data_IF_932702928671
#
_entry.id   IF_932702928671
#
_cell.length_a   1.000
_cell.length_b   1.000
_cell.length_c   1.000
_cell.angle_alpha   90.00
_cell.angle_beta   90.00
_cell.angle_gamma   90.00
#
_symmetry.space_group_name_H-M   'P 1'
#
loop_
_entity.id
_entity.type
_entity.pdbx_description
1 polymer ?
#
# COMPACT_ATOMS: atom_id res chain seq x y z
N UNK A 1 22.83 36.24 15.18
CA UNK A 1 21.81 34.49 15.14
C UNK A 1 22.25 33.84 15.98
N UNK A 2 21.80 34.21 17.09
CA UNK A 2 22.11 33.44 18.82
C UNK A 2 21.26 32.45 18.66
N UNK A 3 22.26 31.66 19.15
CA UNK A 3 21.31 30.27 18.68
C UNK A 3 20.83 29.94 19.90
N UNK A 4 19.69 29.71 19.96
CA UNK A 4 18.71 29.55 21.32
C UNK A 4 18.59 27.90 21.60
N UNK A 5 19.73 27.88 22.67
CA UNK A 5 19.87 26.38 23.37
C UNK A 5 18.44 25.29 23.76
N UNK A 6 17.62 26.19 24.27
CA UNK A 6 16.14 25.65 24.62
C UNK A 6 15.36 25.06 23.56
N UNK A 7 15.71 25.76 22.39
CA UNK A 7 14.79 24.71 21.33
C UNK A 7 15.32 24.04 20.65
N UNK A 8 17.16 23.92 20.82
CA UNK A 8 17.16 22.74 19.89
C UNK A 8 17.38 21.49 21.46
N UNK A 9 17.43 21.44 22.91
CA UNK A 9 16.72 20.95 23.40
C UNK A 9 15.10 20.34 23.25
N UNK A 10 14.57 20.85 23.23
CA UNK A 10 13.03 20.61 22.65
C UNK A 10 12.70 20.05 21.61
N UNK A 11 13.61 20.17 20.36
CA UNK A 11 13.83 19.50 19.15
C UNK A 11 14.75 18.25 19.28
N UNK A 12 15.68 17.99 20.36
CA UNK A 12 16.38 16.94 20.68
C UNK A 12 15.39 16.52 21.70
N UNK A 13 14.35 16.04 22.24
CA UNK A 13 13.48 15.74 23.00
C UNK A 13 12.47 15.22 22.19
N UNK A 14 12.15 15.94 21.44
CA UNK A 14 11.22 15.65 20.85
C UNK A 14 11.56 14.43 19.36
N UNK A 15 12.72 14.60 18.85
CA UNK A 15 13.30 13.02 18.35
C UNK A 15 13.80 12.27 18.79
N UNK A 16 13.44 12.10 20.20
CA UNK A 16 13.96 11.21 21.15
C UNK A 16 12.50 10.59 21.25
N UNK A 17 11.83 11.45 21.45
CA UNK A 17 10.40 10.91 21.32
C UNK A 17 9.92 9.85 20.13
N UNK A 18 10.00 10.59 19.26
CA UNK A 18 9.69 10.17 17.94
C UNK A 18 10.50 8.66 17.77
N UNK A 19 11.75 8.88 18.26
CA UNK A 19 12.63 7.41 17.77
C UNK A 19 12.09 6.83 19.28
N UNK A 20 11.39 6.96 20.13
CA UNK A 20 10.95 6.46 21.53
C UNK A 20 9.62 5.61 20.56
N UNK A 21 8.69 6.35 19.97
CA UNK A 21 7.60 6.02 19.87
C UNK A 21 7.56 4.80 18.13
N UNK A 22 8.60 5.61 17.46
CA UNK A 22 9.14 4.54 16.29
C UNK A 22 9.75 3.08 16.96
N UNK A 23 10.82 2.81 18.46
CA UNK A 23 10.96 1.82 18.28
C UNK A 23 10.04 0.82 19.13
N UNK A 24 9.32 1.56 19.84
CA UNK A 24 7.72 1.14 20.59
C UNK A 24 6.93 0.08 19.47
N UNK A 25 6.42 1.14 18.64
CA UNK A 25 5.85 0.43 17.12
C UNK A 25 6.58 -1.25 16.41
N UNK A 26 8.07 -1.03 16.74
CA UNK A 26 8.54 -2.22 16.24
C UNK A 26 8.59 -2.74 17.16
N UNK A 27 9.23 -2.76 18.47
CA UNK A 27 9.17 -3.58 19.69
C UNK A 27 7.74 -4.41 20.05
N UNK A 28 6.90 -4.01 19.99
CA UNK A 28 5.29 -5.19 20.20
C UNK A 28 5.17 -5.88 18.95
N UNK A 29 5.74 -5.91 18.01
CA UNK A 29 5.63 -7.18 17.13
C UNK A 29 6.58 -8.23 17.39
N UNK A 30 7.61 -7.55 18.34
CA UNK A 30 8.92 -8.37 18.32
C UNK A 30 8.69 -8.92 19.79
N UNK A 31 7.74 -8.31 20.88
CA UNK A 31 7.80 -9.22 21.73
C UNK A 31 6.38 -10.13 21.75
N UNK A 32 5.75 -9.74 20.74
CA UNK A 32 5.04 -11.10 20.24
C UNK A 32 5.42 -12.50 20.16
N UNK A 33 6.71 -11.91 18.77
CA UNK A 33 7.28 -13.38 18.38
C UNK A 33 8.46 -13.82 18.96
N UNK A 34 8.38 -13.27 20.04
CA UNK A 34 9.31 -13.53 20.93
C UNK A 34 8.62 -14.02 21.96
N UNK A 35 7.43 -14.14 22.54
CA UNK A 35 6.72 -14.55 23.57
C UNK A 35 6.33 -16.54 22.20
N UNK A 36 5.80 -15.80 21.04
CA UNK A 36 5.70 -17.67 20.23
C UNK A 36 7.00 -18.25 20.52
N UNK A 37 8.17 -17.74 20.40
CA UNK A 37 9.65 -18.45 20.50
C UNK A 37 9.90 -19.41 21.94
N UNK A 38 9.20 -18.48 22.64
CA UNK A 38 9.33 -19.21 24.26
C UNK A 38 7.51 -20.01 24.38
N UNK A 39 6.91 -19.53 24.08
CA UNK A 39 5.16 -20.48 24.36
C UNK A 39 5.56 -22.11 23.54
N UNK A 40 6.33 -21.51 22.35
CA UNK A 40 5.86 -23.11 21.17
C UNK A 40 7.08 -24.22 22.06
N UNK A 41 8.33 -23.99 22.29
CA UNK A 41 8.60 -25.71 23.26
C UNK A 41 8.09 -25.57 24.29
N UNK A 42 7.54 -24.62 25.30
CA UNK A 42 7.04 -24.75 26.36
C UNK A 42 5.63 -25.53 26.16
N UNK A 43 5.16 -25.24 25.23
CA UNK A 43 3.62 -26.24 25.01
C UNK A 43 3.75 -27.47 24.31
N UNK A 44 5.04 -27.69 23.63
CA UNK A 44 5.70 -28.95 22.71
C UNK A 44 6.07 -29.99 24.14
N UNK A 45 7.07 -29.30 24.88
CA UNK A 45 6.74 -29.71 26.63
C UNK A 45 5.97 -30.66 27.45
N UNK A 46 4.64 -29.49 27.56
CA UNK A 46 3.68 -29.54 28.80
C UNK A 46 2.20 -29.94 28.01
N UNK A 47 2.63 -30.24 26.46
CA UNK A 47 1.37 -30.76 25.97
C UNK A 47 0.10 -29.63 25.87
N UNK A 48 0.43 -28.76 26.48
CA UNK A 48 -1.00 -27.91 26.81
C UNK A 48 -1.64 -27.07 25.31
N UNK A 49 -3.01 -27.72 25.13
CA UNK A 49 -3.59 -26.96 24.22
C UNK A 49 -3.52 -25.22 23.99
N UNK A 50 -3.74 -24.72 25.77
CA UNK A 50 -3.98 -23.42 25.68
C UNK A 50 -2.88 -22.77 25.22
N UNK A 51 -1.79 -22.78 26.03
CA UNK A 51 0.17 -22.13 25.55
C UNK A 51 -0.11 -22.37 24.16
N UNK A 52 -0.37 -23.81 23.26
CA UNK A 52 -0.82 -23.99 22.29
C UNK A 52 -1.22 -23.01 21.05
N UNK A 53 -1.98 -23.05 21.42
CA UNK A 53 -2.85 -22.18 20.70
C UNK A 53 -2.14 -20.50 21.23
N UNK A 54 -2.31 -20.02 21.98
CA UNK A 54 -1.59 -18.71 22.59
C UNK A 54 -0.11 -18.39 21.53
N UNK A 55 0.78 -19.30 21.66
CA UNK A 55 2.36 -19.56 20.59
C UNK A 55 1.98 -19.11 19.07
N UNK A 56 1.00 -20.18 18.51
CA UNK A 56 0.18 -19.75 17.30
C UNK A 56 -0.29 -18.22 17.46
N UNK A 57 -1.03 -17.81 17.78
CA UNK A 57 -1.41 -16.51 17.87
C UNK A 57 -0.56 -15.86 17.71
N UNK A 58 0.20 -15.36 19.13
CA UNK A 58 1.41 -14.46 18.86
C UNK A 58 2.23 -14.80 17.70
N UNK A 59 2.66 -16.28 17.25
CA UNK A 59 3.52 -16.18 15.89
C UNK A 59 2.64 -15.34 14.91
N UNK A 60 1.45 -16.02 14.72
CA UNK A 60 1.12 -14.83 13.58
C UNK A 60 0.93 -13.92 13.43
N UNK A 61 0.19 -13.15 14.92
CA UNK A 61 -0.30 -11.40 15.25
C UNK A 61 1.07 -10.98 14.93
N UNK A 62 1.99 -11.45 15.13
CA UNK A 62 3.30 -10.58 15.47
C UNK A 62 4.19 -10.73 14.02
N UNK A 63 3.81 -11.77 13.30
CA UNK A 63 4.76 -11.57 11.95
C UNK A 63 3.77 -11.01 10.98
N UNK A 64 2.68 -11.42 10.82
CA UNK A 64 1.60 -10.30 10.26
C UNK A 64 1.57 -8.93 10.34
N UNK A 65 1.34 -8.55 11.57
CA UNK A 65 1.64 -7.35 11.47
C UNK A 65 2.69 -6.25 12.25
N UNK A 66 4.38 -6.81 11.73
CA UNK A 66 5.43 -6.69 11.19
C UNK A 66 5.17 -6.48 10.03
N UNK A 67 4.73 -7.22 9.11
CA UNK A 67 4.90 -6.87 7.60
C UNK A 67 3.79 -5.97 7.31
N UNK A 68 2.78 -6.07 8.13
CA UNK A 68 1.58 -4.72 7.79
C UNK A 68 2.34 -3.53 7.86
N UNK A 69 2.94 -3.25 8.99
CA UNK A 69 3.29 -1.75 9.81
C UNK A 69 4.55 -1.33 8.13
N UNK A 70 5.01 -2.42 7.95
CA UNK A 70 5.79 -2.14 6.38
C UNK A 70 5.27 -1.62 5.61
N UNK A 71 4.05 -2.69 4.88
CA UNK A 71 3.02 -2.52 3.42
C UNK A 71 2.56 -0.92 4.22
N UNK A 72 1.44 -0.53 5.30
CA UNK A 72 0.86 0.53 5.76
C UNK A 72 1.41 2.12 5.06
N UNK A 73 2.69 2.11 5.16
CA UNK A 73 3.67 3.50 4.76
C UNK A 73 2.71 3.57 2.67
N UNK A 74 2.73 2.19 2.19
CA UNK A 74 2.68 2.00 0.93
C UNK A 74 1.01 1.95 0.61
N UNK A 75 0.29 1.72 1.42
CA UNK A 75 -1.09 1.41 0.67
C UNK A 75 -2.09 2.91 1.05
N UNK A 76 -3.16 3.30 0.55
CA UNK A 76 -4.05 4.01 0.75
C UNK A 76 -4.26 4.33 2.30
N UNK A 77 -4.35 5.84 2.38
CA UNK A 77 -4.68 6.09 4.26
C UNK A 77 -6.02 5.25 4.41
N UNK A 78 -5.95 4.86 5.83
CA UNK A 78 -7.21 3.94 6.72
C UNK A 78 -6.77 2.52 6.10
N UNK A 79 -6.85 1.86 5.04
CA UNK A 79 -6.57 0.31 5.09
C UNK A 79 -5.39 -0.03 5.65
N UNK A 80 -6.32 -1.27 6.17
CA UNK A 80 -5.17 -2.33 6.64
C UNK A 80 -4.69 -2.16 8.51
N UNK A 81 -6.18 -1.94 9.27
CA UNK A 81 -5.35 -2.25 10.64
C UNK A 81 -4.75 -3.15 11.32
N UNK A 82 -4.51 -3.09 12.88
CA UNK A 82 -3.79 -3.55 13.40
C UNK A 82 -4.68 -5.56 12.99
N UNK A 83 -4.17 -6.46 13.05
CA UNK A 83 -4.25 -7.53 13.16
C UNK A 83 -4.83 -8.56 14.59
N UNK A 84 -5.99 -8.62 14.91
CA UNK A 84 -5.66 -9.28 15.88
C UNK A 84 -6.47 -11.19 16.21
N UNK A 85 -6.61 -12.18 16.54
CA UNK A 85 -6.53 -13.08 16.19
C UNK A 85 -7.05 -13.84 17.36
N UNK A 86 -8.72 -14.27 17.53
CA UNK A 86 -9.56 -15.13 18.37
C UNK A 86 -9.59 -16.58 17.52
N UNK A 87 -9.35 -17.48 18.97
CA UNK A 87 -9.84 -19.28 18.27
C UNK A 87 -11.31 -19.38 18.78
N UNK A 88 -12.02 -19.64 17.59
CA UNK A 88 -13.20 -20.34 17.76
C UNK A 88 -13.45 -21.56 17.80
N UNK A 89 -14.66 -22.36 18.10
CA UNK A 89 -14.23 -23.94 18.21
C UNK A 89 -15.41 -24.51 17.01
N UNK A 90 -16.26 -23.51 16.67
CA UNK A 90 -17.32 -23.89 14.97
C UNK A 90 -16.24 -23.38 13.90
N UNK A 91 -16.70 -23.96 12.96
CA UNK A 91 -16.00 -23.60 11.43
C UNK A 91 -16.10 -22.33 10.67
N UNK A 92 -16.85 -21.69 11.27
CA UNK A 92 -16.94 -19.94 10.40
C UNK A 92 -16.00 -19.52 10.91
N UNK A 93 -15.01 -18.96 9.62
CA UNK A 93 -14.28 -17.91 9.20
C UNK A 93 -14.78 -17.31 9.03
N UNK A 94 -15.16 -16.20 9.92
CA UNK A 94 -15.94 -14.84 10.91
C UNK A 94 -14.66 -13.72 10.93
N UNK A 95 -15.15 -12.71 10.53
CA UNK A 95 -14.40 -11.43 10.99
C UNK A 95 -14.84 -10.28 11.22
N UNK A 96 -14.69 -9.44 12.76
CA UNK A 96 -15.58 -8.61 12.88
C UNK A 96 -14.17 -7.55 13.38
N UNK A 97 -14.78 -6.06 12.98
CA UNK A 97 -14.00 -4.62 13.23
C UNK A 97 -14.02 -4.47 14.62
N UNK A 98 -13.11 -4.61 15.81
CA UNK A 98 -13.60 -4.03 17.03
C UNK A 98 -12.00 -3.10 17.27
N UNK A 99 -12.68 -1.92 17.74
CA UNK A 99 -11.73 -0.91 18.37
C UNK A 99 -10.60 -0.79 17.51
N UNK A 100 -10.96 -0.64 15.86
CA UNK A 100 -9.88 -0.38 14.80
C UNK A 100 -8.69 -1.37 14.25
N UNK A 101 -9.19 -2.69 15.41
CA UNK A 101 -8.29 -3.86 15.09
C UNK A 101 -9.40 -4.83 14.17
N UNK A 102 -8.41 -5.88 13.48
CA UNK A 102 -9.41 -7.06 12.73
C UNK A 102 -9.42 -7.89 13.88
N UNK A 103 -10.33 -8.68 14.13
CA UNK A 103 -10.39 -9.82 14.82
C UNK A 103 -11.05 -11.40 13.40
N UNK A 104 -9.25 -11.67 13.35
CA UNK A 104 -9.73 -13.16 12.74
C UNK A 104 -10.53 -14.67 13.53
N UNK A 105 -11.57 -15.07 13.17
CA UNK A 105 -11.32 -16.06 13.53
C UNK A 105 -11.29 -17.55 13.10
N UNK A 106 -10.54 -18.50 13.45
CA UNK A 106 -9.74 -19.84 13.06
C UNK A 106 -9.65 -20.89 13.74
N UNK A 107 -9.60 -22.36 13.28
CA UNK A 107 -9.61 -23.26 13.64
C UNK A 107 -8.13 -23.88 13.75
N UNK A 108 -7.38 -24.01 14.91
CA UNK A 108 -5.92 -23.76 15.00
C UNK A 108 -5.40 -25.42 14.04
N UNK A 109 -4.30 -25.28 13.28
CA UNK A 109 -4.19 -26.79 12.99
C UNK A 109 -2.60 -26.79 13.12
N UNK A 110 -2.18 -28.21 13.14
CA UNK A 110 -0.55 -28.70 13.76
C UNK A 110 -0.20 -27.82 12.56
N UNK A 111 0.27 -26.85 11.51
CA UNK A 111 1.15 -26.55 10.46
C UNK A 111 1.19 -25.11 10.67
N UNK A 112 2.11 -24.73 11.43
CA UNK A 112 2.29 -22.77 11.41
C UNK A 112 2.21 -22.51 10.41
N UNK A 113 2.86 -23.07 9.29
CA UNK A 113 2.31 -22.11 7.71
C UNK A 113 1.32 -21.85 7.23
N UNK A 114 0.58 -23.05 7.55
CA UNK A 114 -0.75 -23.52 7.28
C UNK A 114 -2.04 -22.27 8.00
N UNK A 115 -1.59 -21.86 9.15
CA UNK A 115 -2.28 -20.92 10.32
C UNK A 115 -1.66 -19.97 9.32
N UNK A 116 -1.22 -19.65 9.33
CA UNK A 116 -0.25 -18.29 8.65
C UNK A 116 -1.02 -17.85 7.34
N UNK A 117 -1.09 -18.47 6.50
CA UNK A 117 -1.49 -17.85 5.27
C UNK A 117 -3.06 -18.38 5.23
N UNK A 118 -3.88 -19.24 6.02
CA UNK A 118 -5.26 -18.95 6.10
C UNK A 118 -5.62 -17.46 6.62
N UNK A 119 -5.01 -16.96 8.07
CA UNK A 119 -5.03 -15.94 8.60
C UNK A 119 -4.98 -14.51 7.83
N UNK A 120 -3.80 -14.45 7.38
CA UNK A 120 -3.00 -13.65 6.65
C UNK A 120 -4.24 -13.28 5.32
N UNK A 121 -4.39 -14.98 4.80
CA UNK A 121 -5.31 -14.86 3.49
C UNK A 121 -6.66 -13.89 4.09
N UNK A 122 -7.27 -14.56 4.83
CA UNK A 122 -8.56 -13.98 5.84
C UNK A 122 -8.38 -12.51 6.05
N UNK A 123 -7.63 -12.10 7.04
CA UNK A 123 -7.44 -10.56 7.00
C UNK A 123 -7.49 -9.75 5.88
N UNK A 124 -6.75 -10.36 4.91
CA UNK A 124 -6.13 -9.11 3.82
C UNK A 124 -7.56 -9.09 3.27
N UNK A 125 -8.02 -9.95 2.98
CA UNK A 125 -9.35 -10.21 2.24
C UNK A 125 -10.48 -9.30 2.74
N UNK A 126 -10.68 -9.28 4.05
CA UNK A 126 -11.70 -8.13 4.39
C UNK A 126 -11.12 -6.69 4.87
N UNK A 127 -9.88 -6.50 4.67
CA UNK A 127 -9.10 -5.07 4.86
C UNK A 127 -9.14 -4.60 3.34
N UNK A 128 -8.57 -5.12 2.87
CA UNK A 128 -8.82 -4.07 1.42
C UNK A 128 -10.04 -3.92 0.80
N UNK A 129 -10.06 -2.46 0.76
CA UNK A 129 -10.64 -1.74 -0.21
C UNK A 129 -12.23 -1.46 0.88
N UNK A 130 -11.87 -0.81 1.85
CA UNK A 130 -12.92 -0.95 2.93
C UNK A 130 -13.74 0.03 2.28
N UNK A 131 -15.35 0.43 2.79
CA UNK A 131 -16.76 0.28 2.20
C UNK A 131 -16.65 0.20 0.79
N UNK A 132 -15.75 0.16 0.00
CA UNK A 132 -15.94 -0.21 -1.53
C UNK A 132 -15.78 -1.70 -2.16
N UNK A 133 -15.26 -2.53 -1.55
CA UNK A 133 -15.01 -4.38 -1.50
C UNK A 133 -16.13 -4.63 -2.53
N UNK A 134 -17.21 -4.00 -2.42
CA UNK A 134 -18.82 -4.46 -3.36
C UNK A 134 -18.81 -4.18 -4.59
N UNK A 135 -17.78 -2.64 -4.65
CA UNK A 135 -18.36 -2.45 -6.12
C UNK A 135 -16.74 -2.12 -6.85
N UNK A 136 -15.95 -2.95 -6.52
CA UNK A 136 -14.52 -3.20 -7.65
C UNK A 136 -15.01 -4.82 -8.16
N UNK A 137 -14.96 -4.88 -9.25
CA UNK A 137 -14.85 -5.86 -9.88
C UNK A 137 -13.59 -6.95 -9.47
N UNK A 138 -14.05 -8.18 -8.75
CA UNK A 138 -13.53 -8.77 -7.82
C UNK A 138 -12.46 -9.69 -8.65
N UNK A 139 -12.22 -9.57 -9.67
CA UNK A 139 -10.94 -9.78 -10.25
C UNK A 139 -9.97 -9.54 -10.30
N UNK A 140 -9.83 -8.10 -10.34
CA UNK A 140 -8.90 -6.95 -9.55
C UNK A 140 -8.77 -7.30 -8.07
N UNK A 141 -10.45 -6.67 -7.35
CA UNK A 141 -10.08 -7.10 -5.62
C UNK A 141 -9.38 -8.64 -5.57
N UNK A 142 -9.61 -9.60 -5.56
CA UNK A 142 -9.21 -10.68 -5.40
C UNK A 142 -7.53 -10.91 -5.97
N UNK A 143 -7.62 -10.30 -6.87
CA UNK A 143 -5.95 -10.33 -7.18
C UNK A 143 -5.02 -9.16 -6.66
N UNK A 144 -5.36 -7.95 -6.32
CA UNK A 144 -4.80 -7.50 -5.22
C UNK A 144 -4.50 -7.72 -3.82
N UNK A 145 -5.63 -8.69 -3.64
CA UNK A 145 -4.90 -9.46 -2.34
C UNK A 145 -4.49 -10.57 -2.08
N UNK A 146 -4.23 -11.12 -3.47
CA UNK A 146 -2.83 -12.07 -3.80
C UNK A 146 -1.90 -11.38 -4.23
N UNK A 147 -1.80 -10.76 -5.15
CA UNK A 147 -0.13 -10.01 -4.92
C UNK A 147 0.67 -9.65 -3.38
N UNK A 148 -0.90 -8.90 -2.79
CA UNK A 148 -0.06 -8.06 -1.98
C UNK A 148 0.20 -10.21 -1.07
N UNK A 149 -0.54 -10.54 -0.87
CA UNK A 149 -0.37 -12.17 0.40
C UNK A 149 0.55 -12.68 -0.31
N UNK A 150 1.17 -12.32 -1.09
CA UNK A 150 2.05 -13.33 -2.10
C UNK A 150 3.50 -12.84 -1.61
N UNK A 151 3.46 -11.00 -1.26
CA UNK A 151 4.73 -10.68 -0.90
C UNK A 151 4.86 -10.88 0.41
N UNK A 152 3.63 -10.98 1.20
CA UNK A 152 4.40 -10.81 2.60
C UNK A 152 4.58 -12.69 2.80
N UNK A 153 4.11 -13.46 1.94
CA UNK A 153 4.38 -14.96 2.28
C UNK A 153 6.01 -15.06 2.38
N UNK A 154 6.59 -13.93 1.14
CA UNK A 154 8.14 -14.20 0.03
C UNK A 154 8.41 -13.75 1.50
N UNK A 155 8.22 -12.86 2.02
CA UNK A 155 9.02 -12.13 3.37
C UNK A 155 9.15 -12.95 4.13
N UNK A 156 8.30 -14.36 4.81
CA UNK A 156 8.26 -14.89 5.95
C UNK A 156 9.46 -16.33 5.71
N UNK A 157 9.60 -16.36 4.18
CA UNK A 157 10.37 -17.92 4.03
C UNK A 157 9.74 -18.75 2.86
N UNK A 158 10.47 -19.58 2.11
CA UNK A 158 9.75 -20.24 1.83
C UNK A 158 8.68 -21.33 2.07
N UNK A 159 8.73 -21.72 2.59
CA UNK A 159 7.74 -22.86 3.47
C UNK A 159 6.62 -22.38 3.42
N UNK A 160 6.46 -21.10 3.60
CA UNK A 160 5.33 -19.90 3.98
C UNK A 160 4.88 -20.13 2.36
N UNK A 161 6.05 -19.49 1.63
CA UNK A 161 5.22 -19.16 0.08
C UNK A 161 4.86 -20.28 -0.72
N UNK A 162 5.60 -21.74 -0.81
CA UNK A 162 5.28 -22.46 -1.14
C UNK A 162 3.87 -22.87 -0.69
N UNK A 163 3.39 -22.64 0.57
CA UNK A 163 2.22 -22.78 1.13
C UNK A 163 1.06 -22.50 0.73
N UNK A 164 1.25 -20.80 0.64
CA UNK A 164 0.21 -19.56 -0.06
C UNK A 164 0.32 -20.06 -1.37
N UNK A 165 1.28 -20.21 -2.68
CA UNK A 165 0.88 -20.84 -3.44
C UNK A 165 -0.39 -21.63 -3.61
N UNK A 166 0.13 -23.21 -3.31
CA UNK A 166 -0.91 -24.37 -3.12
C UNK A 166 -2.20 -23.95 -3.00
N UNK A 167 -2.20 -23.17 -1.54
CA UNK A 167 -3.25 -23.41 -0.89
C UNK A 167 -4.24 -21.97 -1.30
N UNK A 168 -3.84 -21.12 -1.53
CA UNK A 168 -4.38 -19.76 -1.73
C UNK A 168 -4.60 -19.08 -3.36
N UNK A 169 -2.87 -19.32 -3.81
CA UNK A 169 -3.18 -18.57 -4.91
C UNK A 169 -3.81 -19.27 -6.29
N UNK A 170 -3.02 -21.01 -6.56
CA UNK A 170 -3.70 -22.23 -7.29
C UNK A 170 -5.08 -22.19 -7.20
N UNK A 171 -5.65 -22.61 -6.20
CA UNK A 171 -7.36 -22.14 -6.22
C UNK A 171 -8.01 -20.87 -6.76
N UNK A 172 -7.16 -19.72 -6.63
CA UNK A 172 -7.68 -18.52 -7.09
C UNK A 172 -7.86 -18.39 -8.24
N UNK A 173 -6.69 -18.91 -8.79
CA UNK A 173 -6.24 -18.67 -10.41
C UNK A 173 -7.07 -20.05 -11.23
N UNK A 174 -7.17 -20.80 -10.36
CA UNK A 174 -8.90 -22.03 -10.83
C UNK A 174 -9.80 -21.52 -11.21
N UNK A 175 -10.75 -20.77 -10.01
CA UNK A 175 -11.59 -19.80 -10.43
C UNK A 175 -11.45 -18.88 -11.13
N UNK A 176 -10.43 -18.35 -11.30
CA UNK A 176 -11.07 -16.61 -11.99
C UNK A 176 -9.49 -16.80 -13.19
N UNK A 177 -9.76 -16.77 -14.21
CA UNK A 177 -8.82 -16.99 -15.10
C UNK A 177 -7.96 -15.94 -15.79
N UNK A 178 -8.68 -14.85 -15.13
CA UNK A 178 -7.74 -13.54 -15.45
C UNK A 178 -6.89 -12.84 -13.95
N UNK A 179 -6.90 -13.62 -13.47
CA UNK A 179 -5.85 -13.13 -12.02
C UNK A 179 -4.43 -13.45 -12.16
N UNK A 180 -3.78 -14.27 -13.27
CA UNK A 180 -2.61 -14.68 -13.86
C UNK A 180 -1.92 -13.16 -14.38
N UNK A 181 -2.70 -12.46 -15.49
CA UNK A 181 -2.80 -11.60 -16.30
C UNK A 181 -2.58 -10.65 -14.98
N UNK A 182 -3.51 -10.32 -14.61
CA UNK A 182 -3.42 -8.92 -13.14
C UNK A 182 -2.20 -8.95 -12.92
N UNK A 183 -2.00 -10.21 -12.45
CA UNK A 183 -0.58 -10.66 -10.88
C UNK A 183 0.74 -9.80 -12.29
N UNK A 184 0.26 -10.97 -13.25
CA UNK A 184 1.85 -10.38 -14.17
C UNK A 184 1.71 -8.32 -14.31
N UNK A 185 0.35 -7.94 -14.62
CA UNK A 185 0.28 -6.15 -14.72
C UNK A 185 0.65 -5.34 -13.76
N UNK A 186 0.16 -6.39 -12.38
CA UNK A 186 0.69 -5.57 -10.81
C UNK A 186 1.80 -5.89 -10.69
N UNK A 187 2.82 -6.47 -11.28
CA UNK A 187 4.32 -6.90 -11.10
C UNK A 187 4.63 -5.61 -12.18
N UNK A 188 4.55 -5.59 -13.56
CA UNK A 188 5.04 -4.84 -14.14
C UNK A 188 4.98 -2.74 -13.27
N UNK A 189 3.68 -2.22 -12.46
CA UNK A 189 3.47 -1.31 -12.15
C UNK A 189 4.28 -1.41 -10.90
N UNK A 190 4.49 -2.45 -10.21
CA UNK A 190 5.09 -2.43 -8.42
C UNK A 190 6.72 -2.02 -8.75
N UNK A 191 6.80 -2.81 -9.97
CA UNK A 191 8.87 -2.49 -10.04
C UNK A 191 8.87 -1.14 -10.02
N UNK A 192 8.14 -0.12 -10.78
CA UNK A 192 8.50 1.34 -10.60
C UNK A 192 7.23 1.82 -9.58
N UNK A 193 6.61 1.34 -8.17
CA UNK A 193 6.18 1.78 -6.94
C UNK A 193 4.85 2.20 -7.66
N UNK A 194 4.61 1.71 -8.54
CA UNK A 194 3.02 2.38 -9.15
C UNK A 194 1.99 1.55 -8.44
N UNK A 195 1.85 0.36 -8.28
CA UNK A 195 0.87 -0.08 -7.92
C UNK A 195 0.30 -0.12 -6.63
N UNK A 196 0.97 -0.06 -5.28
CA UNK A 196 0.28 0.66 -4.12
C UNK A 196 -0.33 1.83 -3.97
N UNK A 197 1.43 2.75 -4.85
CA UNK A 197 1.64 3.88 -4.71
C UNK A 197 0.27 5.18 -5.97
N UNK A 198 -0.24 4.67 -6.67
CA UNK A 198 -1.10 5.21 -7.60
C UNK A 198 -2.42 4.24 -7.94
N UNK A 199 -1.82 2.84 -8.60
CA UNK A 199 -3.59 2.06 -9.02
C UNK A 199 -4.34 1.80 -7.96
N UNK A 200 -3.94 1.33 -6.76
CA UNK A 200 -4.65 1.15 -5.70
C UNK A 200 -5.61 2.23 -5.15
N UNK A 201 -4.57 3.29 -5.14
CA UNK A 201 -5.06 4.39 -4.36
C UNK A 201 -6.36 4.97 -5.30
N UNK A 202 -6.19 5.16 -6.86
CA UNK A 202 -6.97 5.66 -7.79
C UNK A 202 -8.02 4.92 -7.77
N UNK A 203 -8.24 3.88 -8.06
CA UNK A 203 -8.83 2.04 -8.04
C UNK A 203 -9.86 2.70 -6.74
N UNK A 204 -9.52 2.75 -5.31
CA UNK A 204 -9.96 2.97 -4.31
C UNK A 204 -10.92 4.33 -4.65
N UNK A 205 -10.67 5.70 -4.78
CA UNK A 205 -11.05 6.87 -5.20
C UNK A 205 -12.06 6.48 -6.34
N UNK A 206 -11.80 6.08 -7.13
CA UNK A 206 -12.76 5.77 -8.54
C UNK A 206 -14.27 5.19 -8.43
N UNK A 207 -13.56 4.09 -6.95
CA UNK A 207 -14.98 3.56 -6.90
C UNK A 207 -15.55 4.12 -5.68
N UNK A 208 -15.28 4.88 -4.93
CA UNK A 208 -15.81 5.95 -3.98
C UNK A 208 -16.76 7.18 -4.81
N UNK A 209 -15.89 7.27 -5.83
CA UNK A 209 -16.81 8.50 -6.51
C UNK A 209 -17.65 7.45 -7.58
N UNK A 210 -18.10 6.57 -7.92
CA UNK A 210 -18.80 5.66 -8.29
C UNK A 210 -19.98 5.02 -7.65
N UNK A 211 -19.63 4.87 -6.24
CA UNK A 211 -20.39 3.87 -5.49
C UNK A 211 -22.39 4.11 -5.24
N UNK A 212 -22.60 5.22 -5.11
CA UNK A 212 -24.06 5.64 -5.13
C UNK A 212 -24.31 6.34 -6.82
N UNK A 213 -23.37 5.96 -7.56
CA UNK A 213 -23.88 6.82 -9.00
C UNK A 213 -24.32 6.04 -10.24
N UNK A 214 -24.94 6.46 -11.26
CA UNK A 214 -24.99 5.68 -12.32
C UNK A 214 -23.60 5.31 -13.47
N UNK A 215 -22.65 6.00 -12.53
CA UNK A 215 -21.43 5.82 -13.58
C UNK A 215 -21.03 4.34 -12.61
N UNK A 216 -21.14 3.58 -11.96
CA UNK A 216 -20.68 2.22 -11.54
C UNK A 216 -20.72 1.64 -12.40
N UNK A 217 -21.43 1.36 -13.75
CA UNK A 217 -21.25 0.19 -14.80
C UNK A 217 -20.48 0.55 -15.37
N UNK A 218 -19.41 1.42 -15.30
CA UNK A 218 -18.37 2.20 -16.33
C UNK A 218 -17.33 1.48 -14.89
N UNK A 219 -17.57 1.09 -14.31
CA UNK A 219 -16.27 1.28 -13.19
C UNK A 219 -15.18 -0.49 -13.43
N UNK A 220 -16.21 -1.41 -14.28
CA UNK A 220 -14.87 -1.94 -15.12
C UNK A 220 -13.59 -1.57 -16.08
N UNK A 221 -14.37 -0.93 -17.27
CA UNK A 221 -13.44 -0.29 -17.92
C UNK A 221 -12.81 0.78 -17.57
N UNK A 222 -13.43 1.22 -16.32
CA UNK A 222 -12.24 2.08 -15.53
C UNK A 222 -10.94 1.78 -15.30
N UNK A 223 -11.24 0.63 -14.35
CA UNK A 223 -10.09 -0.16 -13.65
C UNK A 223 -9.20 -0.51 -14.94
N UNK A 224 -9.79 -0.97 -15.84
CA UNK A 224 -8.45 -1.57 -16.90
C UNK A 224 -8.22 -0.37 -17.60
N UNK A 225 -9.04 0.79 -17.95
CA UNK A 225 -8.50 1.56 -17.93
C UNK A 225 -7.02 2.63 -17.17
N UNK A 226 -7.47 2.47 -15.77
CA UNK A 226 -6.41 3.16 -14.64
C UNK A 226 -5.40 1.96 -14.86
N UNK A 227 -5.13 0.81 -15.09
CA UNK A 227 -3.94 -0.23 -14.92
C UNK A 227 -3.44 0.17 -16.37
N UNK A 228 -4.10 0.22 -17.68
CA UNK A 228 -3.78 0.31 -18.96
C UNK A 228 -2.81 1.32 -19.08
N UNK A 229 -3.31 3.08 -18.44
CA UNK A 229 -2.34 3.80 -18.50
C UNK A 229 -1.13 3.50 -17.66
N UNK A 230 -1.49 2.85 -16.45
CA UNK A 230 -0.42 3.13 -15.86
C UNK A 230 1.18 2.11 -16.36
N UNK A 231 0.69 0.95 -16.98
CA UNK A 231 1.82 0.60 -17.85
C UNK A 231 2.16 1.41 -19.26
N UNK A 232 1.14 1.73 -19.48
CA UNK A 232 1.76 2.61 -20.58
C UNK A 232 2.61 4.20 -20.18
N UNK A 233 2.36 4.29 -19.48
CA UNK A 233 3.42 5.14 -18.85
C UNK A 233 4.73 5.20 -18.04
N UNK A 234 4.90 3.68 -17.73
CA UNK A 234 5.93 2.85 -17.40
C UNK A 234 6.45 2.77 -18.48
N UNK A 235 5.75 1.80 -19.20
CA UNK A 235 6.68 1.52 -20.92
C UNK A 235 7.41 2.34 -21.61
N UNK A 236 6.48 3.78 -21.75
CA UNK A 236 7.25 5.25 -21.84
C UNK A 236 8.25 5.90 -21.62
N UNK A 237 8.01 5.62 -19.64
CA UNK A 237 9.15 5.86 -19.16
C UNK A 237 10.50 5.48 -19.40
N UNK A 238 10.32 3.96 -19.29
CA UNK A 238 11.85 2.93 -19.34
C UNK A 238 12.12 3.46 -20.83
N UNK A 239 11.51 3.85 -22.06
CA UNK A 239 12.17 3.92 -23.38
C UNK A 239 12.70 5.26 -23.37
N UNK A 240 12.16 6.31 -22.46
CA UNK A 240 12.73 8.05 -22.16
C UNK A 240 13.74 7.49 -21.94
N UNK A 241 14.52 6.86 -20.37
CA UNK A 241 15.29 6.28 -19.67
C UNK A 241 16.42 6.00 -20.77
N UNK A 242 16.17 5.00 -21.77
CA UNK A 242 17.07 4.58 -22.64
C UNK A 242 17.62 5.17 -23.81
N UNK A 243 17.20 6.24 -23.87
CA UNK A 243 17.69 7.28 -25.17
C UNK A 243 16.66 7.19 -26.23
N UNK A 244 15.37 7.04 -25.86
CA UNK A 244 13.66 6.80 -26.79
C UNK A 244 13.40 8.27 -26.64
N UNK A 245 12.08 8.71 -27.32
CA UNK A 245 11.17 9.37 -27.40
C UNK A 245 11.02 10.07 -26.11
N UNK A 246 10.20 11.55 -25.79
CA UNK A 246 9.78 11.79 -24.57
C UNK A 246 8.59 11.48 -24.59
N UNK A 247 8.37 11.52 -23.46
CA UNK A 247 7.14 10.80 -22.55
C UNK A 247 5.73 11.24 -23.55
N UNK A 248 4.92 10.94 -24.40
CA UNK A 248 3.70 11.47 -24.83
C UNK A 248 2.93 12.35 -24.05
N UNK A 249 2.53 13.41 -24.38
CA UNK A 249 1.53 14.66 -23.73
C UNK A 249 0.33 13.76 -22.88
N UNK A 250 -0.58 12.78 -23.47
CA UNK A 250 -1.45 12.03 -23.33
C UNK A 250 -1.33 10.94 -22.69
N UNK A 251 -0.03 10.71 -22.26
CA UNK A 251 0.36 9.85 -20.95
C UNK A 251 0.64 10.73 -19.60
N UNK A 252 0.81 11.68 -19.60
CA UNK A 252 1.07 12.45 -18.15
C UNK A 252 -0.49 12.89 -17.54
N UNK A 253 -1.92 12.79 -18.26
CA UNK A 253 -3.31 12.83 -18.27
C UNK A 253 -3.59 11.74 -18.31
N UNK A 254 -4.62 10.93 -17.48
CA UNK A 254 -5.60 10.45 -17.99
C UNK A 254 -7.15 10.86 -17.67
N UNK A 255 -8.18 10.60 -18.82
CA UNK A 255 -9.58 11.41 -18.35
C UNK A 255 -9.96 9.54 -18.77
N UNK A 256 -10.85 9.13 -17.91
CA UNK A 256 -12.13 8.72 -18.16
C UNK A 256 -13.21 9.38 -17.77
N UNK A 257 -14.19 8.09 -17.74
CA UNK A 257 -15.30 8.70 -17.69
C UNK A 257 -15.55 9.17 -15.89
N UNK A 258 -15.48 8.15 -14.96
CA UNK A 258 -14.95 8.61 -13.43
C UNK A 258 -13.74 9.08 -13.18
N UNK A 259 -12.91 8.55 -13.66
CA UNK A 259 -11.24 8.76 -12.83
C UNK A 259 -10.49 9.90 -14.09
N UNK A 260 -10.32 10.83 -13.57
CA UNK A 260 -9.65 12.11 -14.02
C UNK A 260 -8.01 12.08 -13.12
N UNK A 261 -7.24 12.14 -13.80
CA UNK A 261 -6.01 11.90 -12.99
C UNK A 261 -4.60 12.51 -14.06
N UNK A 262 -3.81 13.28 -13.12
CA UNK A 262 -2.27 13.30 -13.77
C UNK A 262 -1.30 12.92 -13.10
N UNK A 263 -0.34 13.14 -13.55
CA UNK A 263 0.87 12.28 -12.66
C UNK A 263 2.19 13.26 -12.95
N UNK A 264 2.92 13.64 -11.86
CA UNK A 264 4.15 14.85 -12.03
C UNK A 264 5.06 14.14 -11.32
N UNK A 265 6.47 13.67 -12.20
CA UNK A 265 7.61 13.11 -11.74
C UNK A 265 8.33 14.37 -11.34
N UNK A 266 9.00 14.51 -9.95
CA UNK A 266 9.52 14.92 -9.29
C UNK A 266 11.30 14.35 -9.37
N UNK A 267 11.60 14.98 -10.59
CA UNK A 267 13.50 14.71 -10.81
C UNK A 267 13.95 15.41 -11.66
N UNK A 268 14.62 15.99 -11.84
CA UNK A 268 15.99 16.41 -12.67
C UNK A 268 16.57 17.40 -11.53
N UNK A 269 18.10 17.26 -11.60
CA UNK A 269 19.46 17.77 -11.15
C UNK A 269 19.30 19.12 -11.88
N UNK A 270 19.45 19.26 -12.94
CA UNK A 270 19.16 20.52 -13.85
C UNK A 270 17.82 21.14 -14.09
N UNK A 271 16.94 21.01 -13.34
CA UNK A 271 15.57 21.33 -13.49
C UNK A 271 15.13 21.54 -11.49
N UNK A 272 16.16 21.26 -10.39
CA UNK A 272 16.12 21.92 -9.12
C UNK A 272 16.88 23.08 -9.24
N UNK A 273 17.61 23.16 -9.97
CA UNK A 273 18.48 24.79 -10.44
C UNK A 273 17.25 25.98 -10.68
N UNK A 274 16.34 25.42 -11.16
CA UNK A 274 14.91 26.50 -11.52
C UNK A 274 14.21 26.54 -10.38
N UNK A 275 14.45 25.60 -9.31
CA UNK A 275 13.05 25.49 -8.25
C UNK A 275 12.29 25.03 -8.09
N UNK A 276 11.36 25.18 -7.38
CA UNK A 276 9.77 24.23 -7.13
C UNK A 276 8.91 24.54 -8.20
N UNK A 277 8.74 25.57 -8.68
CA UNK A 277 8.28 26.31 -9.45
C UNK A 277 7.47 25.85 -10.84
N UNK A 278 8.36 25.08 -11.46
CA UNK A 278 8.12 23.93 -12.67
C UNK A 278 7.31 23.28 -12.41
N UNK A 279 7.50 22.96 -11.07
CA UNK A 279 6.82 21.56 -11.34
C UNK A 279 4.97 21.97 -10.09
N UNK A 280 5.16 23.00 -9.69
CA UNK A 280 3.67 23.69 -9.09
C UNK A 280 3.06 23.96 -9.77
N UNK A 281 3.63 24.37 -11.36
CA UNK A 281 3.05 25.01 -12.33
C UNK A 281 2.60 23.99 -12.85
N UNK A 282 3.41 22.94 -13.33
CA UNK A 282 2.34 21.65 -13.57
C UNK A 282 1.54 20.63 -13.14
N UNK A 283 1.50 20.96 -11.84
CA UNK A 283 0.01 20.72 -11.09
C UNK A 283 -1.24 21.51 -11.36
N UNK A 284 -0.45 22.89 -11.56
CA UNK A 284 -1.57 23.40 -11.55
C UNK A 284 -2.36 23.24 -13.07
N UNK A 285 -1.19 23.23 -13.92
CA UNK A 285 -1.60 22.75 -15.34
C UNK A 285 -2.48 22.17 -15.28
N UNK A 286 -2.28 20.87 -14.73
CA UNK A 286 -3.08 19.12 -14.55
C UNK A 286 -4.44 19.71 -14.21
N UNK A 287 -4.54 20.37 -13.33
CA UNK A 287 -5.79 20.83 -12.61
C UNK A 287 -6.58 21.80 -13.87
N UNK A 288 -5.96 22.47 -14.12
CA UNK A 288 -6.30 23.55 -15.62
C UNK A 288 -6.85 22.47 -16.40
N UNK A 289 -6.53 21.76 -16.93
CA UNK A 289 -6.71 20.75 -17.98
C UNK A 289 -7.87 19.75 -17.40
N UNK A 290 -8.14 19.94 -16.14
CA UNK A 290 -9.66 19.50 -16.35
C UNK A 290 -9.04 17.78 -15.42
N UNK A 291 -7.87 17.41 -14.45
CA UNK A 291 -7.81 16.67 -13.66
C UNK A 291 -8.32 16.57 -12.38
N UNK A 292 -8.89 15.60 -11.99
CA UNK A 292 -9.58 15.76 -10.54
C UNK A 292 -8.48 15.57 -9.20
N UNK A 293 -7.59 15.27 -9.97
CA UNK A 293 -6.01 14.39 -9.07
C UNK A 293 -5.18 14.12 -9.03
N UNK A 294 -3.93 15.06 -8.50
CA UNK A 294 -2.59 14.55 -9.28
C UNK A 294 -1.75 14.51 -8.33
N UNK A 295 -1.13 13.34 -8.62
CA UNK A 295 -0.18 12.49 -8.25
C UNK A 295 1.40 13.05 -8.81
N UNK A 296 1.89 13.36 -7.54
CA UNK A 296 3.31 13.99 -7.80
C UNK A 296 4.35 12.57 -6.70
N UNK A 297 5.43 12.88 -7.42
CA UNK A 297 6.27 11.52 -7.11
C UNK A 297 7.58 11.86 -7.11
N UNK A 298 8.17 11.36 -6.06
CA UNK A 298 9.88 12.04 -5.77
C UNK A 298 10.54 10.87 -6.09
N UNK A 299 11.54 10.96 -6.30
CA UNK A 299 12.90 9.81 -6.24
C UNK A 299 13.40 9.80 -5.07
N UNK A 300 14.23 8.71 -4.30
CA UNK A 300 14.75 8.33 -2.94
C UNK A 300 15.59 9.75 -2.79
N UNK A 301 16.39 10.04 -3.85
CA UNK A 301 17.49 11.10 -3.65
C UNK A 301 17.06 12.22 -3.41
N UNK A 302 15.97 12.64 -3.83
CA UNK A 302 15.05 13.89 -4.15
C UNK A 302 14.14 14.17 -3.38
N UNK A 303 13.94 13.45 -2.18
CA UNK A 303 12.60 12.94 -1.49
C UNK A 303 12.35 14.57 -0.83
N UNK A 304 13.71 15.43 -0.24
CA UNK A 304 13.74 16.66 0.40
C UNK A 304 13.05 17.97 -0.90
N UNK A 305 13.96 18.09 -1.71
CA UNK A 305 12.69 18.74 -3.13
C UNK A 305 11.54 18.08 -3.05
N UNK A 306 11.39 16.99 -3.61
CA UNK A 306 9.56 16.80 -3.66
C UNK A 306 8.58 17.24 -2.69
N UNK A 307 9.16 17.16 -1.29
CA UNK A 307 8.43 17.66 -0.02
C UNK A 307 8.35 19.07 -0.41
N UNK A 308 9.52 20.11 -1.02
CA UNK A 308 9.66 21.35 -0.81
C UNK A 308 8.41 21.55 -2.34
N UNK A 309 8.47 20.74 -3.28
CA UNK A 309 7.24 20.96 -4.03
C UNK A 309 6.01 21.13 -3.61
N UNK A 310 5.47 19.84 -2.86
CA UNK A 310 4.28 19.72 -2.48
C UNK A 310 4.06 20.60 -1.10
N UNK A 311 4.73 20.97 -0.42
CA UNK A 311 4.45 22.10 0.26
C UNK A 311 4.16 23.70 -0.45
N UNK A 312 4.81 24.05 -0.90
CA UNK A 312 4.75 25.13 -1.93
C UNK A 312 3.07 24.72 -3.26
N UNK A 313 2.99 23.63 -3.13
CA UNK A 313 1.80 23.46 -4.31
C UNK A 313 0.66 24.06 -3.26
N UNK A 314 0.79 22.99 -1.79
CA UNK A 314 -0.49 23.00 -0.95
C UNK A 314 -0.95 24.94 -0.71
N UNK A 315 0.31 25.22 -0.41
CA UNK A 315 0.25 26.82 0.36
C UNK A 315 0.16 27.73 -1.24
N UNK A 316 0.31 27.40 -2.53
CA UNK A 316 0.24 28.42 -3.26
C UNK A 316 -1.25 28.05 -4.36
N UNK A 317 -1.82 27.04 -4.15
CA UNK A 317 -2.99 26.88 -5.17
C UNK A 317 -4.30 26.63 -4.35
N UNK A 318 -4.82 27.34 -4.50
CA UNK A 318 -6.48 27.34 -3.32
C UNK A 318 -7.21 26.94 -3.41
N UNK A 319 -7.40 26.29 -5.01
CA UNK A 319 -8.69 25.61 -5.37
C UNK A 319 -8.78 23.93 -5.48
N UNK A 320 -7.43 23.55 -4.26
CA UNK A 320 -6.59 21.98 -4.00
C UNK A 320 -6.09 21.70 -2.92
N UNK A 321 -6.58 20.83 -2.10
CA UNK A 321 -5.83 19.83 -1.57
C UNK A 321 -5.48 18.59 -1.30
N UNK A 322 -4.10 19.05 -0.33
CA UNK A 322 -3.35 17.60 -0.59
C UNK A 322 -4.30 16.61 0.57
N UNK A 323 -4.45 15.41 -0.28
CA UNK A 323 -4.87 14.58 0.26
C UNK A 323 -4.60 13.70 0.92
N UNK A 324 -2.79 13.03 0.86
CA UNK A 324 -2.06 12.38 1.23
C UNK A 324 -0.80 12.77 1.28
N UNK A 325 0.21 12.34 2.06
CA UNK A 325 1.55 12.06 1.80
C UNK A 325 2.05 10.39 2.22
N UNK A 326 2.53 9.94 0.88
CA UNK A 326 2.84 8.44 1.14
C UNK A 326 4.15 8.35 0.53
N UNK A 327 4.57 6.82 1.31
CA UNK A 327 5.83 6.06 0.77
C UNK A 327 6.00 5.25 0.19
N UNK A 328 6.71 4.74 -0.99
CA UNK A 328 6.76 3.69 -1.94
C UNK A 328 7.77 2.86 -1.83
N UNK A 329 7.74 1.42 -2.09
CA UNK A 329 8.61 0.55 -1.82
C UNK A 329 9.92 0.67 -2.86
N UNK A 330 9.22 1.29 -4.08
CA UNK A 330 10.29 1.66 -5.16
C UNK A 330 9.84 3.05 -5.69
N UNK A 331 10.62 3.82 -6.07
CA UNK A 331 10.68 5.16 -6.98
C UNK A 331 9.90 4.95 -8.31
N UNK A 332 9.35 5.98 -8.94
CA UNK A 332 9.17 5.79 -10.42
C UNK A 332 10.42 5.21 -11.19
N UNK A 333 11.47 5.39 -10.49
CA UNK A 333 12.96 4.68 -11.47
C UNK A 333 13.62 3.57 -10.86
N UNK A 334 12.77 3.08 -10.12
CA UNK A 334 13.11 1.27 -9.79
C UNK A 334 13.73 1.32 -8.75
N UNK A 335 14.20 2.26 -7.92
CA UNK A 335 15.27 2.45 -7.22
C UNK A 335 14.48 2.25 -5.80
N UNK A 336 14.78 1.84 -4.68
CA UNK A 336 14.02 1.53 -3.15
C UNK A 336 13.93 3.16 -2.87
N UNK A 337 12.50 3.01 -1.99
CA UNK A 337 12.25 4.26 -1.18
C UNK A 337 11.71 5.47 -1.55
N UNK A 338 10.66 5.28 -2.57
CA UNK A 338 9.98 6.43 -3.22
C UNK A 338 9.30 7.31 -2.43
N UNK A 339 8.91 8.58 -2.98
CA UNK A 339 8.05 9.15 -1.98
C UNK A 339 6.54 9.88 -3.26
N UNK A 340 5.38 10.30 -2.89
CA UNK A 340 4.53 10.57 -3.13
C UNK A 340 3.76 11.64 -2.32
N UNK A 341 3.39 12.18 -3.22
CA UNK A 341 1.70 12.92 -2.84
C UNK A 341 0.50 12.99 -3.73
N UNK A 342 -0.67 12.85 -2.99
CA UNK A 342 -1.65 12.92 -3.93
C UNK A 342 -2.99 14.66 -3.38
N UNK A 343 -2.68 15.10 -4.93
CA UNK A 343 -3.43 16.38 -4.48
C UNK A 343 -4.91 15.92 -5.27
N UNK A 344 -6.12 16.50 -4.41
CA UNK A 344 -7.24 16.66 -5.31
C UNK A 344 -7.94 17.76 -5.08
N UNK A 345 -9.01 18.22 -6.21
CA UNK A 345 -9.82 19.60 -6.10
C UNK A 345 -10.47 19.24 -4.65
N UNK A 346 -11.19 20.51 -4.47
CA UNK A 346 -11.51 20.30 -3.12
C UNK A 346 -13.33 19.99 -3.20
#
# INVERSE_FOLDING_TARGET
MESHPVLWFCLLLAALLLLGVNWLADFIPALEILRSKIYLPVSRYLQWKSIHKAAIQSDVRGHVNRELTKFRKYLPAGWCGDMDVEWVRHQDLSHTIADGRMIVRVRPTKCQATNFVVLCNAYLRSSFFPKTEKIIPKSHREASVLFIGLKIAMNRGGEVQTMFEDKVLEPAIQRHKQIPKHLEDYRVLDKRGMFTSKFLRELQLTANDARFTSARHNLLQEVQGILDHGKSFIAAYDEKRTGGEDIPPTLWHREGAISKYAVVLVAKPVKVSAGVDPYVNRVRDAFARGARRVYVFGADGERKFADSVVTVAENLLDDIRLVERFETEYDYRGNPSGCGALFAVD
#
